data_IF_833647846173
#
_entry.id   IF_833647846173
#
_cell.length_a   1.000
_cell.length_b   1.000
_cell.length_c   1.000
_cell.angle_alpha   90.00
_cell.angle_beta   90.00
_cell.angle_gamma   90.00
#
_symmetry.space_group_name_H-M   'P 1'
#
loop_
_entity.id
_entity.type
_entity.pdbx_description
1 polymer ?
#
# COMPACT_ATOMS: atom_id res chain seq x y z
N UNK A 1 3.19 10.29 8.72
CA UNK A 1 4.12 9.18 9.14
C UNK A 1 4.42 9.13 10.41
N UNK A 2 5.35 10.94 10.42
CA UNK A 2 6.33 10.96 11.46
C UNK A 2 5.13 10.85 13.07
N UNK A 3 3.70 11.33 12.65
CA UNK A 3 2.88 12.07 13.81
C UNK A 3 1.95 10.75 14.43
N UNK A 4 2.71 9.74 13.51
CA UNK A 4 2.18 7.77 14.05
C UNK A 4 3.34 7.21 14.71
N UNK A 5 4.35 7.90 14.37
CA UNK A 5 5.36 6.97 15.05
C UNK A 5 5.62 6.67 16.45
N UNK A 6 5.07 7.31 17.06
CA UNK A 6 4.13 7.83 18.74
C UNK A 6 4.07 6.45 19.14
N UNK A 7 2.96 5.94 18.33
CA UNK A 7 2.58 5.30 18.59
C UNK A 7 3.30 3.36 17.95
N UNK A 8 4.45 3.56 17.98
CA UNK A 8 5.30 2.35 17.54
C UNK A 8 5.30 1.93 16.20
N UNK A 9 6.00 1.53 15.92
CA UNK A 9 7.02 1.22 14.44
C UNK A 9 5.63 -0.03 13.51
N UNK A 10 5.33 -1.17 14.34
CA UNK A 10 4.13 -1.83 13.91
C UNK A 10 2.71 -1.11 13.37
N UNK A 11 2.57 -0.63 14.73
CA UNK A 11 1.31 0.49 14.83
C UNK A 11 0.87 1.48 13.70
N UNK A 12 1.97 2.21 13.44
CA UNK A 12 2.19 3.11 12.27
C UNK A 12 1.88 2.54 10.51
N UNK A 13 2.59 1.80 10.91
CA UNK A 13 2.67 0.49 9.42
C UNK A 13 1.49 0.31 9.08
N UNK A 14 0.82 -0.85 9.80
CA UNK A 14 -0.41 -0.63 9.76
C UNK A 14 -1.68 0.17 9.53
N UNK A 15 -1.59 1.28 10.95
CA UNK A 15 -2.49 2.34 10.41
C UNK A 15 -2.58 3.07 8.98
N UNK A 16 -1.14 3.66 8.69
CA UNK A 16 -1.32 4.24 7.40
C UNK A 16 -1.68 3.42 6.32
N UNK A 17 -1.54 1.97 6.28
CA UNK A 17 -1.95 1.01 5.57
C UNK A 17 -2.99 1.20 5.17
N UNK A 18 -4.05 1.25 6.46
CA UNK A 18 -5.45 1.00 6.40
C UNK A 18 -5.58 2.25 5.52
N UNK A 19 -5.66 3.59 6.27
CA UNK A 19 -5.57 5.15 5.87
C UNK A 19 -5.62 4.80 3.95
N UNK A 20 -4.67 4.42 4.16
CA UNK A 20 -4.05 4.35 2.83
C UNK A 20 -4.73 3.55 1.46
N UNK A 21 -5.26 2.24 2.40
CA UNK A 21 -6.65 1.31 1.31
C UNK A 21 -7.87 2.31 1.04
N UNK A 22 -8.23 2.88 2.35
CA UNK A 22 -9.14 3.58 2.54
C UNK A 22 -9.58 4.89 1.30
N UNK A 23 -8.03 5.43 1.36
CA UNK A 23 -8.24 6.49 -0.29
C UNK A 23 -8.76 6.04 -1.33
N UNK A 24 -8.68 5.06 -1.66
CA UNK A 24 -8.80 4.30 -2.71
C UNK A 24 -10.70 3.77 -2.84
N UNK A 25 -11.22 4.62 -3.84
CA UNK A 25 -12.73 4.41 -4.13
C UNK A 25 -13.27 2.92 -4.40
N UNK A 26 -12.91 2.61 -5.02
CA UNK A 26 -12.92 1.06 -5.30
C UNK A 26 -13.10 -0.02 -3.90
N UNK A 27 -13.89 -0.10 -3.48
CA UNK A 27 -14.31 -1.28 -2.88
C UNK A 27 -13.23 -2.71 -3.18
N UNK A 28 -13.62 -3.48 -4.20
CA UNK A 28 -12.80 -4.57 -4.65
C UNK A 28 -11.27 -4.59 -4.37
N UNK A 29 -10.60 -3.29 -4.93
CA UNK A 29 -9.25 -2.84 -4.73
C UNK A 29 -8.56 -2.19 -3.08
N UNK A 30 -9.92 -2.43 -2.28
CA UNK A 30 -9.22 -2.00 -0.84
C UNK A 30 -8.56 -2.89 -0.15
N UNK A 31 -8.44 -3.94 -0.13
CA UNK A 31 -7.70 -5.36 0.14
C UNK A 31 -6.34 -5.34 -0.24
N UNK A 32 -6.58 -5.24 -1.32
CA UNK A 32 -4.66 -5.24 -2.43
C UNK A 32 -3.98 -4.08 -2.21
N UNK A 33 -4.79 -2.76 -2.18
CA UNK A 33 -4.49 -1.21 -2.11
C UNK A 33 -3.98 -1.41 -0.54
N UNK A 34 -4.64 -2.21 0.38
CA UNK A 34 -3.89 -2.20 2.09
C UNK A 34 -2.57 -2.88 1.67
N UNK A 35 -2.73 -4.24 1.15
CA UNK A 35 -1.58 -4.82 1.16
C UNK A 35 -0.20 -4.21 0.20
N UNK A 36 -0.76 -3.41 -0.26
CA UNK A 36 0.38 -2.71 -0.55
C UNK A 36 0.67 -1.37 -0.22
N UNK A 37 -0.02 -0.70 0.55
CA UNK A 37 0.27 0.21 1.58
C UNK A 37 0.86 -0.33 2.81
N UNK A 38 0.57 -1.75 3.19
CA UNK A 38 1.47 -2.03 4.23
C UNK A 38 3.33 -2.00 3.60
N UNK A 39 3.76 -2.32 2.35
CA UNK A 39 5.21 -2.04 1.73
C UNK A 39 5.47 -0.88 1.62
N UNK A 40 4.81 0.06 1.29
CA UNK A 40 5.01 1.39 1.16
C UNK A 40 5.00 1.93 2.40
N UNK A 41 4.54 1.80 3.10
CA UNK A 41 4.22 2.47 4.83
C UNK A 41 5.65 1.72 5.60
N UNK A 42 5.87 1.09 4.93
CA UNK A 42 7.63 0.23 5.34
C UNK A 42 8.35 0.81 4.86
N UNK A 43 8.76 0.60 3.55
CA UNK A 43 9.80 1.66 2.06
C UNK A 43 9.70 3.35 3.45
N UNK A 44 8.36 3.36 2.91
CA UNK A 44 8.84 4.96 4.18
C UNK A 44 8.94 5.47 5.75
N UNK A 45 8.82 4.37 6.55
CA UNK A 45 9.35 4.11 8.15
C UNK A 45 11.07 3.83 8.11
N UNK A 46 11.20 2.83 7.05
CA UNK A 46 12.68 2.03 7.35
C UNK A 46 13.59 3.03 6.69
N UNK A 47 13.24 3.86 5.45
CA UNK A 47 13.81 4.20 4.21
C UNK A 47 13.60 5.83 4.28
N UNK A 48 12.73 6.34 3.58
CA UNK A 48 12.12 7.82 3.35
C UNK A 48 10.65 7.62 2.70
N UNK A 49 10.09 8.46 2.69
CA UNK A 49 8.57 8.59 2.07
C UNK A 49 9.09 8.66 0.53
N UNK A 50 10.17 9.60 0.45
CA UNK A 50 10.18 10.06 -1.09
C UNK A 50 10.51 8.59 -1.75
N UNK A 51 10.99 7.27 -1.04
CA UNK A 51 11.25 6.10 -2.14
C UNK A 51 9.52 5.21 -2.32
N UNK A 52 9.22 5.46 -1.09
CA UNK A 52 7.54 5.26 -0.83
C UNK A 52 6.95 6.01 -2.11
N UNK A 53 7.04 7.07 -2.09
CA UNK A 53 6.47 8.23 -3.34
C UNK A 53 6.75 7.58 -4.64
N UNK A 54 8.28 7.29 -5.14
CA UNK A 54 8.34 7.24 -6.04
C UNK A 54 8.06 5.70 -6.33
N UNK A 55 8.48 4.62 -5.58
CA UNK A 55 7.44 3.56 -5.94
C UNK A 55 6.18 2.76 -6.09
N UNK A 56 5.40 3.91 -5.47
CA UNK A 56 3.88 4.31 -5.62
C UNK A 56 3.29 5.11 -7.05
N UNK A 57 4.28 6.15 -7.56
CA UNK A 57 4.25 6.61 -8.72
C UNK A 57 4.68 5.29 -10.24
N UNK A 58 5.90 4.48 -10.19
CA UNK A 58 5.79 3.92 -10.90
C UNK A 58 5.32 2.26 -10.67
N UNK A 59 4.50 1.81 -9.90
CA UNK A 59 3.50 1.21 -9.51
C UNK A 59 2.08 2.23 -10.72
N UNK A 60 1.38 3.05 -10.56
CA UNK A 60 0.52 3.58 -11.10
C UNK A 60 0.91 3.85 -12.53
N UNK A 61 2.53 4.40 -12.85
CA UNK A 61 2.57 4.04 -14.19
C UNK A 61 2.37 2.93 -14.94
N UNK A 62 3.02 1.87 -14.40
CA UNK A 62 2.63 0.52 -15.10
C UNK A 62 1.69 -0.02 -15.14
N UNK A 63 0.68 0.30 -13.79
CA UNK A 63 -1.25 0.06 -13.95
C UNK A 63 -1.82 0.94 -14.98
N UNK A 64 -1.26 2.05 -14.85
CA UNK A 64 -1.68 2.89 -15.37
C UNK A 64 -2.12 2.97 -17.22
N UNK A 65 -0.72 2.84 -17.57
CA UNK A 65 -0.36 2.64 -19.09
C UNK A 65 -1.26 1.26 -19.39
N UNK A 66 -1.52 0.19 -18.96
CA UNK A 66 -2.31 -1.01 -18.62
C UNK A 66 -3.62 -0.69 -19.17
N UNK A 67 -3.96 0.49 -18.77
CA UNK A 67 -5.71 1.11 -18.96
C UNK A 67 -5.66 2.02 -20.45
N UNK A 68 -4.66 2.48 -20.36
CA UNK A 68 -4.52 3.76 -21.58
C UNK A 68 -3.91 3.23 -22.72
N UNK A 69 -3.39 2.10 -22.75
CA UNK A 69 -3.04 1.43 -24.09
C UNK A 69 -3.48 1.49 -25.28
N UNK A 70 -4.89 1.84 -25.13
CA UNK A 70 -5.39 1.55 -26.15
C UNK A 70 -5.47 2.75 -27.83
N UNK A 71 -4.73 3.67 -27.26
CA UNK A 71 -4.14 5.26 -27.98
C UNK A 71 -2.86 4.82 -28.46
N UNK A 72 -2.28 3.96 -28.06
CA UNK A 72 -0.09 3.63 -28.57
C UNK A 72 -0.16 3.27 -29.53
N UNK A 73 0.77 3.31 -30.38
CA UNK A 73 0.83 2.54 -31.64
C UNK A 73 1.14 0.92 -31.46
N UNK A 74 0.61 0.19 -31.84
CA UNK A 74 0.62 -1.39 -31.95
C UNK A 74 1.62 -2.06 -31.28
N UNK A 75 3.03 -1.48 -31.67
CA UNK A 75 4.42 -2.21 -31.79
C UNK A 75 4.65 -2.09 -30.14
N UNK A 76 4.16 -0.93 -29.83
CA UNK A 76 4.61 -0.31 -28.08
C UNK A 76 3.79 -1.14 -27.50
N UNK A 77 2.42 -1.48 -28.03
CA UNK A 77 1.54 -2.36 -26.81
C UNK A 77 2.12 -3.73 -26.59
N UNK A 78 2.47 -4.30 -28.16
CA UNK A 78 2.98 -5.92 -27.93
C UNK A 78 4.55 -5.88 -27.34
N UNK A 79 5.67 -4.48 -27.18
CA UNK A 79 6.61 -4.73 -26.22
C UNK A 79 6.07 -4.56 -25.03
N UNK A 80 5.76 -3.56 -24.40
CA UNK A 80 5.06 -3.65 -23.05
C UNK A 80 4.27 -4.77 -22.64
N UNK A 81 3.68 -5.55 -23.45
CA UNK A 81 2.65 -6.88 -23.46
C UNK A 81 3.50 -7.72 -22.71
N UNK A 82 4.65 -7.91 -23.48
CA UNK A 82 6.07 -9.19 -23.05
C UNK A 82 7.05 -8.75 -21.81
N UNK A 83 6.86 -7.23 -22.10
CA UNK A 83 8.35 -6.48 -21.47
C UNK A 83 7.73 -6.93 -19.58
N UNK A 84 6.47 -6.24 -19.62
CA UNK A 84 6.21 -6.00 -17.94
C UNK A 84 5.52 -7.88 -17.35
N UNK A 85 5.02 -8.91 -17.98
CA UNK A 85 4.88 -9.78 -17.41
C UNK A 85 6.37 -10.56 -17.18
N UNK A 86 7.54 -10.05 -17.88
CA UNK A 86 8.63 -10.74 -17.50
C UNK A 86 9.32 -10.30 -16.48
N UNK A 87 9.08 -9.09 -16.21
CA UNK A 87 9.86 -7.99 -15.20
C UNK A 87 9.12 -8.76 -13.86
N UNK A 88 8.16 -8.96 -13.97
CA UNK A 88 6.77 -9.14 -12.77
C UNK A 88 7.35 -10.68 -12.46
N UNK A 89 7.95 -11.57 -13.16
CA UNK A 89 8.53 -12.59 -12.89
C UNK A 89 9.74 -12.86 -12.23
N UNK A 90 10.49 -11.90 -12.98
CA UNK A 90 11.91 -11.81 -12.00
C UNK A 90 11.87 -10.63 -10.83
N UNK A 91 10.64 -10.03 -10.79
CA UNK A 91 11.17 -9.31 -9.05
C UNK A 91 10.00 -10.26 -8.18
N UNK A 92 9.37 -11.75 -8.86
CA UNK A 92 8.43 -12.15 -8.02
C UNK A 92 9.55 -12.99 -7.58
N UNK A 93 10.44 -14.09 -8.44
CA UNK A 93 11.76 -14.73 -8.35
C UNK A 93 12.43 -13.83 -7.14
N UNK A 94 12.87 -12.73 -7.37
CA UNK A 94 13.62 -11.99 -6.68
C UNK A 94 13.39 -11.96 -5.26
N UNK A 95 11.82 -12.11 -5.09
CA UNK A 95 10.75 -11.73 -3.54
C UNK A 95 11.03 -13.28 -2.77
N UNK A 96 10.46 -14.13 -3.64
CA UNK A 96 10.83 -15.50 -3.03
C UNK A 96 12.35 -15.78 -2.49
N UNK A 97 13.10 -15.74 -3.35
CA UNK A 97 15.00 -15.54 -2.84
C UNK A 97 14.93 -15.22 -1.75
N UNK A 98 14.36 -13.72 -1.67
CA UNK A 98 14.30 -12.90 -0.46
C UNK A 98 14.29 -13.45 0.84
N UNK A 99 12.24 -14.07 0.77
CA UNK A 99 11.94 -14.78 1.87
C UNK A 99 12.64 -16.12 1.82
N UNK A 100 13.23 -17.16 1.21
CA UNK A 100 13.77 -18.23 1.76
C UNK A 100 15.63 -17.76 2.36
N UNK A 101 15.93 -16.30 2.02
CA UNK A 101 17.07 -15.70 2.73
C UNK A 101 17.23 -14.95 4.00
N UNK A 102 15.77 -15.23 4.39
CA UNK A 102 15.10 -14.76 5.67
C UNK A 102 15.36 -13.04 5.45
N UNK A 103 15.23 -12.45 4.49
CA UNK A 103 16.36 -10.97 4.24
C UNK A 103 14.58 -10.02 4.50
N UNK A 104 13.81 -10.76 4.53
CA UNK A 104 12.33 -10.12 4.92
C UNK A 104 11.59 -10.27 5.95
N UNK A 105 12.82 -10.83 7.41
CA UNK A 105 11.93 -11.42 8.91
C UNK A 105 11.08 -9.60 9.08
N UNK A 106 12.11 -8.89 8.80
CA UNK A 106 11.52 -7.38 9.81
C UNK A 106 9.93 -7.01 9.02
N UNK A 107 9.69 -7.62 7.55
CA UNK A 107 8.64 -7.25 7.02
C UNK A 107 7.36 -8.12 7.62
N UNK A 108 7.90 -9.09 8.06
CA UNK A 108 7.04 -10.15 8.57
C UNK A 108 6.55 -10.06 9.65
N UNK A 109 7.54 -9.91 10.93
CA UNK A 109 7.21 -9.07 12.30
C UNK A 109 6.56 -7.76 12.42
N UNK A 110 5.72 -7.57 11.42
CA UNK A 110 4.72 -6.32 11.25
C UNK A 110 3.31 -7.23 11.73
N UNK A 111 3.63 -8.16 11.30
CA UNK A 111 2.21 -9.11 11.74
C UNK A 111 2.15 -9.90 13.46
N UNK A 112 3.24 -9.91 13.48
CA UNK A 112 3.37 -10.16 15.27
C UNK A 112 3.23 -8.96 16.89
N UNK A 113 1.82 -8.98 16.75
CA UNK A 113 1.55 -7.98 17.42
C UNK A 113 1.66 -8.54 18.68
N UNK A 114 2.42 -7.85 19.99
CA UNK A 114 2.28 -7.90 21.40
C UNK A 114 1.84 -7.08 21.96
N UNK A 115 1.40 -6.86 22.88
CA UNK A 115 0.19 -6.03 24.23
C UNK A 115 0.17 -5.06 24.05
N UNK A 116 1.84 -4.23 23.38
CA UNK A 116 1.94 -2.95 23.49
C UNK A 116 1.13 -2.65 22.67
N UNK A 117 1.56 -3.56 20.84
CA UNK A 117 1.42 -2.69 19.61
C UNK A 117 -0.37 -2.68 19.88
N UNK A 118 -0.61 -3.83 20.66
CA UNK A 118 -2.55 -3.38 20.36
C UNK A 118 -2.87 -2.09 21.32
N UNK A 119 -2.35 -1.65 22.19
CA UNK A 119 -2.93 -1.16 23.30
C UNK A 119 -2.07 0.25 22.32
N UNK A 120 -1.25 0.07 21.81
CA UNK A 120 -0.91 1.79 20.67
C UNK A 120 -1.79 1.84 19.83
N UNK A 121 -2.07 0.84 19.09
CA UNK A 121 -3.85 0.53 18.25
C UNK A 121 -4.89 1.66 18.80
N UNK A 122 -5.23 0.91 20.06
CA UNK A 122 -6.37 1.42 20.60
C UNK A 122 -6.45 2.78 21.12
N UNK A 123 -5.29 3.60 21.54
CA UNK A 123 -4.74 4.94 21.81
C UNK A 123 -4.96 5.14 20.59
N UNK A 124 -4.32 4.26 19.32
CA UNK A 124 -4.40 5.91 18.32
C UNK A 124 -6.49 6.61 18.03
N UNK A 125 -7.14 5.34 18.22
CA UNK A 125 -8.00 4.91 17.78
C UNK A 125 -8.88 6.10 18.32
N UNK A 126 -8.77 6.01 19.80
CA UNK A 126 -9.14 6.59 20.87
C UNK A 126 -9.07 8.06 20.80
N UNK A 127 -7.49 8.59 20.62
CA UNK A 127 -7.54 9.90 20.35
C UNK A 127 -8.13 10.53 18.88
N UNK A 128 -8.04 9.71 17.75
CA UNK A 128 -8.29 10.48 16.71
C UNK A 128 -9.79 9.96 16.53
N UNK A 129 -10.60 9.87 16.97
CA UNK A 129 -12.08 8.96 16.65
C UNK A 129 -12.71 10.25 15.71
N UNK A 130 -12.84 11.26 15.74
CA UNK A 130 -13.21 12.82 15.10
C UNK A 130 -12.53 12.36 13.49
N UNK A 131 -11.24 12.27 13.50
CA UNK A 131 -10.64 12.18 12.31
C UNK A 131 -10.82 10.47 11.96
N UNK A 132 -11.05 10.02 12.16
CA UNK A 132 -11.50 8.15 11.88
C UNK A 132 -12.90 8.48 10.92
N UNK A 133 -13.65 9.18 12.07
CA UNK A 133 -14.98 9.12 11.54
C UNK A 133 -15.45 10.39 10.43
N UNK A 134 -14.64 10.92 10.32
CA UNK A 134 -14.67 11.69 8.81
C UNK A 134 -14.03 11.33 7.68
N UNK A 135 -13.24 10.32 7.58
CA UNK A 135 -12.49 9.57 7.03
C UNK A 135 -13.42 8.65 6.00
N UNK A 136 -14.24 7.70 7.44
CA UNK A 136 -15.53 6.95 7.09
C UNK A 136 -16.34 7.73 6.21
N UNK A 137 -16.81 8.20 6.36
CA UNK A 137 -17.75 9.31 5.63
C UNK A 137 -17.65 9.81 4.37
N UNK A 138 -16.52 9.81 4.48
CA UNK A 138 -15.98 10.32 2.88
C UNK A 138 -15.81 9.70 2.08
N UNK A 139 -14.66 8.16 2.57
CA UNK A 139 -14.85 6.80 1.75
C UNK A 139 -16.70 6.70 1.22
N UNK A 140 -17.34 6.51 2.40
CA UNK A 140 -18.75 6.15 2.13
C UNK A 140 -19.48 6.59 1.04
N UNK A 141 -18.93 8.50 0.74
CA UNK A 141 -19.65 9.23 0.24
C UNK A 141 -19.19 8.84 -0.85
N UNK A 142 -17.95 8.87 -1.44
CA UNK A 142 -17.17 8.57 -2.71
C UNK A 142 -17.50 7.14 -3.21
N UNK A 143 -17.69 6.05 -2.48
CA UNK A 143 -18.25 4.63 -3.00
C UNK A 143 -19.30 5.18 -3.29
N UNK A 144 -20.64 6.01 -2.89
CA UNK A 144 -21.94 5.98 -3.04
C UNK A 144 -21.64 6.50 -4.79
N UNK A 145 -20.86 7.51 -4.78
CA UNK A 145 -20.73 8.63 -6.26
C UNK A 145 -20.41 7.31 -7.40
N UNK A 146 -19.52 6.64 -6.77
CA UNK A 146 -18.84 5.86 -7.92
C UNK A 146 -19.87 4.85 -8.37
N UNK A 147 -20.26 4.20 -7.47
CA UNK A 147 -21.25 3.53 -7.97
C UNK A 147 -22.80 3.43 -8.31
N UNK A 148 -23.21 5.21 -8.51
CA UNK A 148 -24.37 5.72 -9.17
C UNK A 148 -23.93 5.53 -10.50
#
# INVERSE_FOLDING_TARGET
MNDLREYGYKSAIIINSILFGLSHVEIRKIIITILFGIIFSYIAYRYSLKYSILLHMVWNLCFGLGNNILNFNEMIIDIISVFIPILSIVLFIVFIIGIVKRKYSVLFSIFKFDIDDKNNMILFFKNNTVFILIILIIFFINCYIFYL
#
